data_IF_459038338596
#
_entry.id   IF_459038338596
#
_cell.length_a   1.000
_cell.length_b   1.000
_cell.length_c   1.000
_cell.angle_alpha   90.00
_cell.angle_beta   90.00
_cell.angle_gamma   90.00
#
_symmetry.space_group_name_H-M   'P 1'
#
loop_
_entity.id
_entity.type
_entity.pdbx_description
1 polymer ?
#
# COMPACT_ATOMS: atom_id res chain seq x y z
N UNK A 1 -11.98 11.88 -8.55
CA UNK A 1 -10.38 11.41 -8.63
C UNK A 1 -9.93 10.22 -8.77
N UNK A 2 -9.59 9.63 -9.98
CA UNK A 2 -9.21 8.01 -9.56
C UNK A 2 -8.13 8.00 -8.91
N UNK A 3 -8.17 6.75 -7.65
CA UNK A 3 -6.94 6.06 -6.84
C UNK A 3 -5.64 6.63 -7.34
N UNK A 4 -5.75 6.29 -8.50
CA UNK A 4 -3.74 5.71 -9.55
C UNK A 4 -3.56 6.98 -10.04
N UNK A 5 -3.60 8.14 -9.73
CA UNK A 5 -3.44 9.41 -10.41
C UNK A 5 -1.73 9.59 -10.56
N UNK A 6 -1.63 9.18 -9.24
CA UNK A 6 0.25 9.63 -8.70
C UNK A 6 1.15 8.37 -9.71
N UNK A 7 0.45 7.43 -9.96
CA UNK A 7 1.13 6.21 -10.65
C UNK A 7 1.87 6.70 -12.27
N UNK A 8 1.37 7.83 -12.86
CA UNK A 8 1.77 8.60 -13.62
C UNK A 8 2.48 9.68 -13.64
N UNK A 9 2.42 10.04 -12.15
CA UNK A 9 3.38 11.58 -11.89
C UNK A 9 4.84 11.10 -11.79
N UNK A 10 6.04 11.69 -12.75
CA UNK A 10 7.39 11.99 -12.80
C UNK A 10 7.69 12.39 -11.42
N UNK A 11 8.10 11.36 -11.13
CA UNK A 11 9.07 11.17 -9.51
C UNK A 11 10.65 11.74 -9.86
N UNK A 12 10.94 12.52 -8.80
CA UNK A 12 12.47 12.80 -8.81
C UNK A 12 13.25 11.71 -8.35
N UNK A 13 13.94 11.09 -9.45
CA UNK A 13 15.67 9.97 -9.25
C UNK A 13 16.05 10.26 -7.89
N UNK A 14 16.08 11.30 -7.63
CA UNK A 14 17.11 11.67 -5.97
C UNK A 14 16.26 10.66 -4.71
N UNK A 15 14.87 10.87 -4.30
CA UNK A 15 14.29 10.52 -3.84
C UNK A 15 13.49 9.37 -3.69
N UNK A 16 13.06 8.37 -2.16
CA UNK A 16 11.88 7.82 -2.55
C UNK A 16 10.70 8.54 -2.33
N UNK A 17 9.04 8.00 -3.01
CA UNK A 17 8.03 8.91 -3.08
C UNK A 17 7.43 7.68 -2.11
N UNK A 18 6.60 8.76 -1.33
CA UNK A 18 5.63 8.25 -0.25
C UNK A 18 4.37 8.56 -0.88
N UNK A 19 3.30 7.90 -0.83
CA UNK A 19 1.89 8.52 -1.70
C UNK A 19 0.91 8.79 -0.52
N UNK A 20 -0.44 9.29 -0.97
CA UNK A 20 -1.55 9.25 -0.03
C UNK A 20 -1.79 8.20 0.53
N UNK A 21 -2.58 7.83 1.68
CA UNK A 21 -2.61 6.56 2.31
C UNK A 21 -4.17 5.97 1.76
N UNK A 22 -4.06 4.78 1.61
CA UNK A 22 -4.37 3.39 0.72
C UNK A 22 -5.58 4.25 1.47
N UNK A 23 -6.93 3.11 0.64
CA UNK A 23 -8.60 4.08 1.31
C UNK A 23 -8.65 2.56 2.10
N UNK A 24 -8.26 1.78 1.44
CA UNK A 24 -8.85 0.26 2.29
C UNK A 24 -7.67 0.00 3.21
N UNK A 25 -6.81 -0.33 2.96
CA UNK A 25 -5.18 -0.49 3.88
C UNK A 25 -5.36 -0.01 4.49
N UNK A 26 -5.30 1.70 4.37
CA UNK A 26 -4.36 2.73 5.16
C UNK A 26 -3.05 2.73 5.51
N UNK A 27 -2.53 2.07 4.27
CA UNK A 27 -1.34 1.85 4.22
C UNK A 27 -0.69 2.91 2.98
N UNK A 28 0.17 4.04 3.07
CA UNK A 28 0.67 4.71 2.25
C UNK A 28 1.54 3.85 1.17
N UNK A 29 1.28 3.96 -0.07
CA UNK A 29 2.54 3.49 -1.47
C UNK A 29 3.52 3.83 -1.16
N UNK A 30 4.84 2.87 -1.61
CA UNK A 30 6.27 3.92 -1.43
C UNK A 30 6.62 3.04 -2.72
N UNK A 31 7.05 4.11 -3.85
CA UNK A 31 8.16 3.99 -4.82
C UNK A 31 9.57 3.98 -4.69
N UNK A 32 10.47 3.23 -4.05
CA UNK A 32 11.69 3.17 -4.09
C UNK A 32 12.41 4.14 -5.89
N UNK A 33 13.40 4.62 -5.09
CA UNK A 33 14.21 5.55 -6.39
C UNK A 33 14.62 4.45 -6.61
N UNK A 34 14.67 4.06 -8.24
CA UNK A 34 15.88 3.37 -8.56
C UNK A 34 17.20 4.22 -9.59
N UNK A 35 18.42 3.69 -9.38
CA UNK A 35 19.37 4.12 -9.39
C UNK A 35 20.12 3.56 -10.58
N UNK A 36 20.51 4.16 -11.66
CA UNK A 36 20.99 3.96 -12.68
C UNK A 36 21.86 2.22 -12.92
N UNK A 37 22.82 2.72 -11.83
CA UNK A 37 23.98 1.53 -12.21
C UNK A 37 23.85 0.60 -10.74
N UNK A 38 22.43 0.18 -10.21
CA UNK A 38 22.29 -0.66 -8.99
C UNK A 38 23.51 -2.27 -9.36
N UNK A 39 23.84 -2.91 -8.17
CA UNK A 39 24.83 -3.56 -8.53
C UNK A 39 23.82 -4.78 -8.42
N UNK A 40 23.96 -6.04 -8.42
CA UNK A 40 22.97 -7.00 -8.32
C UNK A 40 22.29 -7.61 -7.30
N UNK A 41 23.33 -7.36 -6.05
CA UNK A 41 22.57 -7.11 -4.60
C UNK A 41 22.10 -5.74 -4.32
N UNK A 42 21.98 -4.52 -4.84
CA UNK A 42 20.76 -3.13 -4.41
C UNK A 42 19.74 -3.94 -5.10
N UNK A 43 19.58 -4.17 -6.17
CA UNK A 43 18.41 -4.56 -7.35
C UNK A 43 17.83 -5.74 -6.20
N UNK A 44 18.29 -6.80 -6.18
CA UNK A 44 17.45 -7.80 -4.81
C UNK A 44 16.93 -7.28 -3.50
N UNK A 45 17.73 -6.43 -3.50
CA UNK A 45 17.40 -5.49 -1.94
C UNK A 45 15.81 -4.81 -1.93
N UNK A 46 16.01 -4.27 -3.35
CA UNK A 46 15.32 -2.93 -3.97
C UNK A 46 13.57 -3.80 -4.30
N UNK A 47 14.12 -4.63 -4.55
CA UNK A 47 13.05 -5.53 -5.36
C UNK A 47 12.37 -6.64 -3.83
N UNK A 48 12.90 -7.05 -3.04
CA UNK A 48 12.80 -7.60 -2.05
C UNK A 48 11.51 -6.42 -1.03
N UNK A 49 11.98 -5.21 -0.91
CA UNK A 49 11.07 -4.27 0.07
C UNK A 49 10.17 -3.69 -1.13
N UNK A 50 10.24 -4.04 -2.19
CA UNK A 50 8.95 -3.62 -3.14
C UNK A 50 8.09 -4.90 -3.02
N UNK A 51 8.23 -5.57 -2.65
CA UNK A 51 7.53 -6.97 -2.81
C UNK A 51 6.79 -7.28 -1.39
N UNK A 52 7.52 -6.88 -0.52
CA UNK A 52 7.38 -6.68 0.96
C UNK A 52 5.96 -5.78 1.49
N UNK A 53 6.38 -4.62 0.59
CA UNK A 53 5.40 -3.40 0.91
C UNK A 53 4.35 -3.56 0.25
N UNK A 54 4.21 -4.19 -0.69
CA UNK A 54 3.27 -4.51 -1.84
C UNK A 54 2.28 -5.65 -0.81
N UNK A 55 2.88 -6.76 -0.53
CA UNK A 55 2.19 -7.55 0.60
C UNK A 55 1.75 -7.32 1.96
N UNK A 56 2.39 -6.00 2.32
CA UNK A 56 1.61 -5.32 4.09
C UNK A 56 0.62 -4.71 3.37
N UNK A 57 0.53 -3.96 2.35
CA UNK A 57 -0.42 -3.27 1.76
C UNK A 57 -1.48 -4.19 1.49
N UNK A 58 -0.99 -5.43 1.09
CA UNK A 58 -2.89 -6.80 0.40
C UNK A 58 -3.05 -7.21 1.94
N UNK A 59 -2.16 -7.31 2.98
CA UNK A 59 -2.56 -8.23 4.28
C UNK A 59 -3.42 -7.05 4.76
N UNK A 60 -3.35 -5.67 5.10
CA UNK A 60 -3.83 -5.01 5.70
C UNK A 60 -5.23 -4.60 4.92
N UNK A 61 -5.09 -4.67 3.47
CA UNK A 61 -6.38 -4.18 2.98
C UNK A 61 -7.25 -5.32 3.13
N UNK A 62 -7.09 -6.49 3.41
CA UNK A 62 -8.15 -7.99 3.53
C UNK A 62 -8.07 -8.28 4.90
N UNK A 63 -7.42 -7.65 5.79
CA UNK A 63 -7.97 -7.69 7.24
C UNK A 63 -8.72 -6.45 7.48
N UNK A 64 -8.78 -5.18 6.88
CA UNK A 64 -9.61 -4.47 7.19
C UNK A 64 -11.14 -4.58 6.41
N UNK A 65 -10.85 -4.60 5.55
CA UNK A 65 -12.36 -5.41 4.89
C UNK A 65 -12.75 -6.40 5.48
N UNK A 66 -12.67 -7.24 6.03
CA UNK A 66 -13.27 -8.54 6.99
C UNK A 66 -13.40 -7.48 8.11
N UNK A 67 -13.04 -6.87 8.64
CA UNK A 67 -13.05 -6.18 10.22
C UNK A 67 -14.19 -4.78 9.82
N UNK A 68 -14.42 -4.70 9.34
CA UNK A 68 -15.56 -3.61 8.94
C UNK A 68 -16.58 -4.17 7.95
N UNK A 69 -16.72 -5.83 7.49
CA UNK A 69 -18.05 -6.87 7.18
C UNK A 69 -18.19 -7.03 8.94
N UNK A 70 -17.35 -7.47 10.09
CA UNK A 70 -17.55 -8.34 11.25
C UNK A 70 -18.38 -7.04 11.96
N UNK A 71 -17.92 -5.98 11.93
CA UNK A 71 -18.55 -4.69 13.00
C UNK A 71 -19.82 -4.50 12.33
N UNK A 72 -19.75 -4.51 10.47
CA UNK A 72 -21.25 -4.50 10.35
C UNK A 72 -22.36 -5.93 11.01
N UNK A 73 -21.97 -6.67 11.03
CA UNK A 73 -22.69 -7.80 11.45
C UNK A 73 -23.02 -8.01 13.15
N UNK A 74 -21.90 -7.18 13.40
CA UNK A 74 -22.16 -6.94 15.03
C UNK A 74 -22.97 -5.93 15.35
N UNK A 75 -22.88 -4.39 14.63
CA UNK A 75 -23.73 -3.82 15.24
C UNK A 75 -25.67 -4.31 14.69
N UNK A 76 -25.62 -4.61 13.79
CA UNK A 76 -26.58 -5.30 13.30
C UNK A 76 -27.84 -6.59 13.93
N UNK A 77 -26.93 -7.17 14.51
CA UNK A 77 -27.11 -8.24 15.77
C UNK A 77 -27.41 -7.37 17.26
N UNK A 78 -26.49 -6.57 17.50
CA UNK A 78 -26.95 -5.96 18.49
C UNK A 78 -27.70 -4.59 19.01
N UNK A 79 -27.88 -3.89 17.71
CA UNK A 79 -29.01 -2.45 17.37
C UNK A 79 -30.01 -2.70 17.13
N UNK A 80 -30.43 -3.87 16.70
CA UNK A 80 -31.90 -4.53 16.04
C UNK A 80 -32.66 -4.59 17.62
N UNK A 81 -32.86 -4.12 17.87
CA UNK A 81 -34.33 -4.25 19.20
C UNK A 81 -35.18 -2.98 19.08
#
# INVERSE_FOLDING_TARGET
MSSDSWRKARLDRRYDWVGPPDKISRIRPIRLRRICNETATERDYREAREALNEWNSRFWAEHNTLYEQRKAEFIAKVFII
#
